data_IF_925260547039
#
_entry.id   IF_925260547039
#
_cell.length_a   1.000
_cell.length_b   1.000
_cell.length_c   1.000
_cell.angle_alpha   90.00
_cell.angle_beta   90.00
_cell.angle_gamma   90.00
#
_symmetry.space_group_name_H-M   'P 1'
#
loop_
_entity.id
_entity.type
_entity.pdbx_description
1 polymer ?
#
# COMPACT_ATOMS: atom_id res chain seq x y z
N UNK A 1 8.66 25.10 -13.88
CA UNK A 1 10.23 24.96 -13.04
C UNK A 1 9.46 26.35 -12.08
N UNK A 2 9.77 26.83 -10.69
CA UNK A 2 9.45 28.03 -10.09
C UNK A 2 10.64 28.28 -9.54
N UNK A 3 11.07 29.81 -10.17
CA UNK A 3 12.22 30.57 -10.05
C UNK A 3 12.05 31.35 -9.63
N UNK A 4 13.04 31.76 -8.62
CA UNK A 4 13.41 32.88 -7.74
C UNK A 4 13.67 34.26 -8.31
N UNK A 5 12.95 35.07 -8.60
CA UNK A 5 12.81 36.18 -9.37
C UNK A 5 13.48 37.83 -8.55
N UNK A 6 13.39 37.97 -6.95
CA UNK A 6 13.95 38.76 -6.44
C UNK A 6 15.26 39.43 -6.37
N UNK A 7 15.44 40.78 -6.08
CA UNK A 7 16.75 41.41 -6.51
C UNK A 7 17.52 40.77 -4.92
N UNK A 8 16.47 40.82 -3.50
CA UNK A 8 17.03 40.10 -2.75
C UNK A 8 17.79 39.20 -2.40
N UNK A 9 19.08 38.97 -2.13
CA UNK A 9 19.53 37.64 -1.86
C UNK A 9 19.05 36.28 -1.43
N UNK A 10 19.15 35.00 -2.34
CA UNK A 10 18.72 34.08 -2.14
C UNK A 10 19.36 33.44 -1.09
N UNK A 11 18.65 33.13 0.04
CA UNK A 11 18.98 32.96 1.40
C UNK A 11 18.33 31.22 1.88
N UNK A 12 19.17 30.13 1.53
CA UNK A 12 19.07 28.93 1.79
C UNK A 12 19.24 28.48 3.49
N UNK A 13 18.44 27.78 4.20
CA UNK A 13 18.68 27.36 5.41
C UNK A 13 17.45 26.22 5.81
N UNK A 14 18.64 24.98 6.43
CA UNK A 14 18.03 23.93 7.34
C UNK A 14 17.63 24.36 8.17
N UNK A 15 15.57 23.78 8.22
CA UNK A 15 14.91 23.62 9.88
C UNK A 15 15.17 22.26 9.83
N UNK A 16 15.44 21.62 10.73
CA UNK A 16 14.96 20.47 11.14
C UNK A 16 13.67 20.49 11.71
N UNK A 17 13.33 21.46 12.59
CA UNK A 17 11.86 21.42 13.52
C UNK A 17 10.74 22.11 12.78
N UNK A 18 10.77 22.00 11.31
CA UNK A 18 9.84 22.95 10.64
C UNK A 18 8.33 21.87 10.61
N UNK A 19 7.25 21.98 11.17
CA UNK A 19 6.22 20.87 10.77
C UNK A 19 5.49 21.46 9.92
N UNK A 20 5.17 21.30 8.64
CA UNK A 20 3.97 21.94 7.59
C UNK A 20 2.72 20.74 7.99
N UNK A 21 2.07 21.40 8.36
CA UNK A 21 0.45 20.84 8.86
C UNK A 21 -0.17 21.13 7.62
N UNK A 22 -0.26 19.82 6.27
CA UNK A 22 -1.67 20.43 5.40
C UNK A 22 -2.74 20.07 6.16
N UNK A 23 -3.23 20.81 6.93
CA UNK A 23 -4.76 20.35 7.34
C UNK A 23 -5.89 20.28 6.07
N UNK A 24 -6.47 19.48 5.47
CA UNK A 24 -7.39 19.33 4.73
C UNK A 24 -8.46 20.04 5.29
N UNK A 25 -9.06 20.94 4.29
CA UNK A 25 -10.56 21.38 4.03
C UNK A 25 -11.57 20.67 3.64
N UNK A 26 -11.92 20.20 4.78
CA UNK A 26 -13.09 19.11 4.36
C UNK A 26 -14.86 19.60 3.83
N UNK A 27 -14.60 21.03 3.95
CA UNK A 27 -16.16 22.01 3.33
C UNK A 27 -15.61 22.09 1.76
N UNK A 28 -14.73 21.56 1.10
CA UNK A 28 -14.12 21.38 -0.35
C UNK A 28 -14.32 20.40 -0.76
N UNK A 29 -15.24 19.83 -1.66
CA UNK A 29 -15.52 19.04 -3.08
C UNK A 29 -14.24 18.78 -3.75
N UNK A 30 -14.07 17.19 -3.51
CA UNK A 30 -12.86 16.74 -4.22
C UNK A 30 -13.67 16.41 -5.14
N UNK A 31 -14.69 16.53 -5.72
CA UNK A 31 -15.06 15.93 -7.17
C UNK A 31 -14.90 17.18 -7.99
N UNK A 32 -13.97 17.70 -7.84
CA UNK A 32 -13.31 18.63 -8.83
C UNK A 32 -12.31 18.51 -9.18
N UNK A 33 -11.25 17.00 -8.98
CA UNK A 33 -9.85 17.18 -8.46
C UNK A 33 -10.18 15.90 -10.06
N UNK A 34 -11.05 15.56 -10.56
CA UNK A 34 -10.96 14.02 -11.40
C UNK A 34 -10.97 15.26 -12.57
N UNK A 35 -11.88 16.03 -12.98
CA UNK A 35 -12.28 17.30 -14.47
C UNK A 35 -10.59 17.67 -14.73
N UNK A 36 -9.87 18.35 -13.64
CA UNK A 36 -8.97 19.39 -13.56
C UNK A 36 -7.59 18.14 -13.76
N UNK A 37 -7.62 16.93 -13.69
CA UNK A 37 -6.07 16.21 -13.81
C UNK A 37 -6.67 15.24 -15.47
N UNK A 38 -8.04 14.68 -15.94
CA UNK A 38 -8.41 14.46 -16.72
C UNK A 38 -7.91 15.68 -18.06
N UNK A 39 -8.33 17.41 -17.73
CA UNK A 39 -7.96 18.36 -18.89
C UNK A 39 -5.93 18.37 -18.68
N UNK A 40 -5.39 18.11 -17.04
CA UNK A 40 -4.35 18.45 -17.22
C UNK A 40 -3.68 16.91 -18.02
N UNK A 41 -3.87 15.72 -17.92
CA UNK A 41 -3.56 14.75 -18.85
C UNK A 41 -3.17 14.80 -20.25
N UNK A 42 -5.12 15.46 -20.70
CA UNK A 42 -4.99 16.28 -22.24
C UNK A 42 -3.45 17.15 -22.76
N UNK A 43 -3.40 18.23 -21.46
CA UNK A 43 -2.17 18.89 -22.04
C UNK A 43 -1.03 18.83 -22.24
N UNK A 44 -0.96 18.11 -21.36
CA UNK A 44 0.38 17.06 -20.36
C UNK A 44 0.54 15.78 -21.00
N UNK A 45 0.42 14.83 -21.85
CA UNK A 45 0.52 13.64 -21.95
C UNK A 45 1.40 12.93 -21.28
N UNK A 46 2.60 13.29 -21.52
CA UNK A 46 3.96 12.70 -21.08
C UNK A 46 4.30 13.25 -19.29
N UNK A 47 3.89 13.91 -18.91
CA UNK A 47 3.93 14.37 -17.33
C UNK A 47 3.57 13.59 -16.76
N UNK A 48 4.34 12.77 -16.74
CA UNK A 48 4.21 11.20 -15.20
C UNK A 48 2.71 11.30 -13.81
N UNK A 49 3.84 11.87 -12.73
CA UNK A 49 2.75 12.14 -12.40
C UNK A 49 1.21 12.62 -12.29
N UNK A 50 0.83 13.12 -13.47
CA UNK A 50 -0.67 13.50 -13.24
C UNK A 50 -1.50 12.50 -13.99
N UNK A 51 -0.61 11.63 -15.11
CA UNK A 51 -1.28 10.29 -15.41
C UNK A 51 -1.42 9.49 -14.04
N UNK A 52 -0.31 9.08 -13.29
CA UNK A 52 -0.60 8.67 -11.90
C UNK A 52 -1.52 8.98 -11.14
N UNK A 53 -2.02 10.35 -11.05
CA UNK A 53 -2.45 10.78 -10.01
C UNK A 53 -4.30 10.47 -10.70
N UNK A 54 -4.04 10.87 -12.64
CA UNK A 54 -5.45 10.78 -13.00
C UNK A 54 -5.98 9.47 -12.78
N UNK A 55 -4.87 8.59 -12.75
CA UNK A 55 -5.56 6.60 -12.91
C UNK A 55 -5.72 6.69 -11.00
N UNK A 56 -5.05 6.48 -10.53
CA UNK A 56 -5.48 6.94 -9.02
C UNK A 56 -7.26 7.33 -8.89
N UNK A 57 -6.96 8.35 -9.51
CA UNK A 57 -8.82 8.50 -9.59
C UNK A 57 -9.72 8.21 -9.85
N UNK A 58 -9.39 7.65 -10.97
CA UNK A 58 -10.43 6.85 -11.52
C UNK A 58 -10.53 5.49 -10.82
N UNK A 59 -9.42 4.80 -10.24
CA UNK A 59 -10.09 4.13 -9.09
C UNK A 59 -11.00 4.56 -8.34
N UNK A 60 -10.40 5.59 -7.45
CA UNK A 60 -11.48 5.85 -6.22
C UNK A 60 -13.47 6.16 -6.86
N UNK A 61 -12.93 6.52 -8.48
CA UNK A 61 -14.02 6.68 -8.79
C UNK A 61 -14.97 5.48 -9.25
N UNK A 62 -14.22 4.30 -8.54
CA UNK A 62 -14.79 3.05 -9.61
C UNK A 62 -14.84 2.62 -11.22
N UNK A 63 -13.78 3.83 -12.05
CA UNK A 63 -14.06 3.98 -13.04
C UNK A 63 -12.36 2.83 -13.18
N UNK A 64 -12.73 1.71 -13.29
CA UNK A 64 -11.91 0.60 -13.03
C UNK A 64 -10.82 0.19 -14.39
N UNK A 65 -11.85 -0.04 -15.33
CA UNK A 65 -11.54 -0.01 -17.25
C UNK A 65 -10.54 1.29 -17.41
N UNK A 66 -10.83 2.53 -17.18
CA UNK A 66 -10.10 3.71 -17.47
C UNK A 66 -8.58 4.02 -16.42
N UNK A 67 -9.29 3.33 -15.03
CA UNK A 67 -7.87 3.49 -14.32
C UNK A 67 -6.98 2.33 -14.92
N UNK A 68 -7.10 1.26 -15.31
CA UNK A 68 -6.01 0.22 -15.90
C UNK A 68 -5.27 0.91 -16.99
N UNK A 69 -6.15 1.44 -17.94
CA UNK A 69 -5.25 1.97 -18.86
C UNK A 69 -4.29 3.38 -18.46
N UNK A 70 -5.22 3.86 -18.25
CA UNK A 70 -4.37 5.05 -17.85
C UNK A 70 -2.84 4.77 -16.72
N UNK A 71 -3.31 3.63 -16.03
CA UNK A 71 -1.97 3.32 -15.20
C UNK A 71 -0.98 2.48 -15.94
N UNK A 72 -1.16 1.65 -16.96
CA UNK A 72 -0.75 1.09 -17.49
C UNK A 72 0.19 2.07 -18.60
N UNK A 73 -0.61 3.26 -19.15
CA UNK A 73 0.47 4.25 -20.08
C UNK A 73 1.03 5.10 -18.89
N UNK A 74 0.84 4.97 -18.03
CA UNK A 74 2.05 5.73 -16.82
C UNK A 74 3.52 5.01 -16.93
N UNK A 75 3.04 3.57 -16.44
CA UNK A 75 3.95 3.11 -16.33
C UNK A 75 5.19 2.87 -17.77
N UNK A 76 4.35 2.89 -18.69
CA UNK A 76 5.30 3.29 -19.96
C UNK A 76 5.92 4.01 -20.74
N UNK A 77 5.90 5.20 -19.47
CA UNK A 77 5.94 6.53 -20.11
C UNK A 77 7.73 6.71 -19.19
N UNK A 78 8.61 6.79 -20.26
CA UNK A 78 10.10 7.19 -20.10
C UNK A 78 10.69 8.41 -19.02
N UNK A 79 9.53 9.03 -18.62
CA UNK A 79 9.35 9.70 -17.20
C UNK A 79 9.33 9.70 -15.49
N UNK A 80 9.07 8.20 -15.99
CA UNK A 80 8.31 7.61 -14.91
C UNK A 80 9.16 6.64 -14.47
N UNK A 81 10.11 7.39 -13.52
CA UNK A 81 11.55 6.59 -13.07
C UNK A 81 11.03 6.20 -11.28
N UNK A 82 10.56 6.50 -10.88
CA UNK A 82 10.52 6.17 -9.63
C UNK A 82 9.58 5.17 -9.36
N UNK A 83 10.45 4.23 -9.06
CA UNK A 83 9.89 2.55 -8.61
C UNK A 83 8.76 2.72 -7.12
N UNK A 84 8.84 3.27 -6.54
CA UNK A 84 7.85 3.13 -5.30
C UNK A 84 6.33 3.98 -6.07
N UNK A 85 6.07 4.83 -6.76
CA UNK A 85 5.08 5.68 -7.45
C UNK A 85 4.88 4.96 -8.43
N UNK A 86 5.58 3.79 -9.43
CA UNK A 86 5.47 2.82 -10.43
C UNK A 86 4.95 1.85 -9.40
N UNK A 87 5.03 1.19 -8.62
CA UNK A 87 5.17 -0.28 -7.61
C UNK A 87 3.41 0.09 -7.20
N UNK A 88 3.05 1.68 -6.81
CA UNK A 88 1.62 2.37 -6.59
C UNK A 88 0.85 2.01 -7.56
N UNK A 89 0.99 2.61 -8.87
CA UNK A 89 0.30 2.04 -10.21
C UNK A 89 -0.16 0.82 -10.31
N UNK A 90 1.07 -0.02 -10.49
CA UNK A 90 0.66 -1.69 -10.09
C UNK A 90 -0.50 -1.79 -9.06
N UNK A 91 -0.07 -1.46 -8.03
CA UNK A 91 -1.26 -2.11 -6.50
C UNK A 91 -2.38 -1.49 -7.24
N UNK A 92 -2.71 -0.14 -7.47
CA UNK A 92 -4.10 0.72 -8.02
C UNK A 92 -4.38 -0.68 -9.17
N UNK A 93 -3.69 -1.00 -10.51
CA UNK A 93 -4.60 -1.48 -11.42
C UNK A 93 -4.65 -3.17 -10.63
N UNK A 94 -3.82 -3.50 -9.64
CA UNK A 94 -4.55 -4.52 -8.99
C UNK A 94 -6.12 -5.03 -8.45
N UNK A 95 -5.81 -3.47 -7.72
CA UNK A 95 -7.48 -3.17 -6.61
C UNK A 95 -8.49 -3.29 -8.12
N UNK A 96 -8.28 -2.55 -9.57
CA UNK A 96 -9.16 -2.72 -10.10
C UNK A 96 -9.48 -4.04 -10.74
N UNK A 97 -8.49 -4.64 -11.14
CA UNK A 97 -8.91 -6.28 -11.26
C UNK A 97 -9.85 -6.63 -10.52
N UNK A 98 -9.42 -6.47 -9.33
CA UNK A 98 -9.81 -7.29 -7.83
C UNK A 98 -11.98 -6.83 -8.01
N UNK A 99 -11.74 -5.32 -8.20
CA UNK A 99 -13.30 -5.14 -8.39
C UNK A 99 -13.92 -6.01 -9.59
N UNK A 100 -13.18 -5.90 -10.83
CA UNK A 100 -13.89 -6.64 -11.99
C UNK A 100 -14.31 -7.85 -11.60
N UNK A 101 -13.44 -8.62 -10.88
CA UNK A 101 -14.01 -10.01 -10.44
C UNK A 101 -12.37 -11.21 -11.01
N UNK A 102 -11.19 -10.08 -11.51
CA UNK A 102 -10.20 -11.01 -12.65
C UNK A 102 -9.20 -11.06 -11.42
N UNK A 103 -9.18 -11.82 -10.30
CA UNK A 103 -8.24 -12.54 -9.10
C UNK A 103 -7.00 -12.37 -10.00
N UNK A 104 -6.57 -13.52 -10.81
CA UNK A 104 -5.36 -13.62 -11.59
C UNK A 104 -4.76 -12.54 -12.42
N UNK A 105 -5.33 -11.71 -12.73
CA UNK A 105 -5.07 -10.21 -13.47
C UNK A 105 -4.32 -9.59 -12.10
N UNK A 106 -5.21 -9.55 -11.18
CA UNK A 106 -4.79 -8.73 -9.75
C UNK A 106 -3.49 -9.48 -8.70
N UNK A 107 -3.58 -10.92 -9.07
CA UNK A 107 -2.45 -11.61 -8.39
C UNK A 107 -0.83 -11.38 -9.20
N UNK A 108 -1.09 -11.09 -10.92
CA UNK A 108 -0.11 -11.08 -10.93
C UNK A 108 0.50 -9.25 -11.22
N UNK A 109 -0.28 -8.41 -11.00
CA UNK A 109 0.10 -7.30 -11.34
C UNK A 109 0.61 -6.58 -9.68
N UNK A 110 -0.03 -7.49 -8.70
CA UNK A 110 0.63 -7.36 -7.20
C UNK A 110 2.25 -7.73 -7.39
N UNK A 111 2.59 -9.25 -8.00
CA UNK A 111 3.79 -9.84 -8.19
C UNK A 111 4.80 -8.83 -9.06
N UNK A 112 3.76 -7.76 -9.67
CA UNK A 112 5.14 -6.93 -10.60
C UNK A 112 5.44 -5.43 -9.44
N UNK A 113 4.03 -5.04 -8.62
CA UNK A 113 4.59 -3.96 -7.82
C UNK A 113 5.57 -4.43 -6.71
N UNK A 114 6.04 -5.97 -6.20
CA UNK A 114 6.58 -6.15 -4.79
C UNK A 114 8.12 -6.22 -5.79
N UNK A 115 7.92 -6.79 -7.28
CA UNK A 115 9.79 -6.67 -8.03
C UNK A 115 9.97 -5.26 -8.19
N UNK A 116 8.76 -4.61 -8.16
CA UNK A 116 9.14 -2.72 -8.84
C UNK A 116 9.67 -2.04 -7.28
N UNK A 117 9.46 -2.85 -6.23
CA UNK A 117 9.45 -2.01 -5.41
C UNK A 117 9.92 -2.77 -4.30
N UNK A 118 10.82 -3.68 -4.32
CA UNK A 118 10.98 -4.87 -2.64
C UNK A 118 11.21 -4.07 -1.96
N UNK A 119 11.69 -3.03 -1.28
CA UNK A 119 11.91 -2.53 -0.04
C UNK A 119 10.74 -1.71 0.49
N UNK A 120 9.32 -1.65 -0.07
CA UNK A 120 8.41 -0.88 0.73
C UNK A 120 7.20 -1.95 1.12
N UNK A 121 6.70 -1.64 2.09
CA UNK A 121 6.13 -3.12 2.49
C UNK A 121 4.61 -2.77 1.65
N UNK A 122 4.18 -1.97 1.41
CA UNK A 122 2.45 -1.57 0.76
C UNK A 122 2.49 -2.28 -0.41
N UNK A 123 3.17 -2.81 -0.98
CA UNK A 123 3.19 -4.05 -2.12
C UNK A 123 2.83 -5.33 -1.63
N UNK A 124 3.26 -5.25 -0.55
CA UNK A 124 3.40 -6.80 0.13
C UNK A 124 1.78 -6.75 1.10
N UNK A 125 1.39 -5.74 1.65
CA UNK A 125 -0.01 -5.58 2.28
C UNK A 125 -0.98 -5.44 1.36
N UNK A 126 -0.86 -5.05 0.14
CA UNK A 126 -2.12 -5.36 -0.56
C UNK A 126 -2.20 -6.40 -1.30
N UNK A 127 -0.77 -7.71 -1.38
CA UNK A 127 -0.92 -9.18 -1.74
C UNK A 127 -1.22 -9.66 -0.85
N UNK A 128 -0.88 -9.39 0.54
CA UNK A 128 -1.40 -9.99 1.75
C UNK A 128 -2.73 -10.22 1.97
N UNK A 129 -3.41 -8.93 1.70
CA UNK A 129 -5.14 -9.10 1.66
C UNK A 129 -5.67 -9.83 0.36
N UNK A 130 -5.09 -9.70 -0.41
CA UNK A 130 -5.76 -10.64 -1.98
C UNK A 130 -4.89 -12.17 -1.15
N UNK A 131 -3.49 -12.49 -1.00
CA UNK A 131 -3.74 -14.60 -0.60
C UNK A 131 -5.05 -14.45 0.58
N UNK A 132 -5.36 -13.52 1.51
CA UNK A 132 -6.35 -13.70 2.62
C UNK A 132 -7.41 -13.72 2.18
N UNK A 133 -7.99 -13.34 1.25
CA UNK A 133 -8.80 -13.32 0.43
C UNK A 133 -9.64 -14.54 -0.54
N UNK A 134 -8.05 -15.01 -1.11
CA UNK A 134 -7.96 -16.69 -2.13
C UNK A 134 -7.78 -17.66 -0.83
N UNK A 135 -7.77 -17.41 0.55
CA UNK A 135 -7.49 -18.70 1.42
C UNK A 135 -6.22 -19.53 0.95
N UNK A 136 -5.26 -18.85 0.20
CA UNK A 136 -3.70 -18.84 0.21
C UNK A 136 -3.04 -18.62 1.19
N UNK A 137 -3.10 -19.58 2.28
CA UNK A 137 -2.54 -19.59 3.71
C UNK A 137 -0.64 -19.60 3.36
N UNK A 138 -0.48 -20.51 2.81
CA UNK A 138 1.23 -20.53 2.19
C UNK A 138 2.05 -19.09 1.70
N UNK A 139 0.64 -18.18 0.58
CA UNK A 139 1.21 -17.30 -0.06
C UNK A 139 1.58 -16.16 1.18
N UNK A 140 0.25 -16.15 2.07
CA UNK A 140 0.17 -15.58 2.86
C UNK A 140 1.13 -14.88 3.75
N UNK A 141 1.60 -16.44 3.91
CA UNK A 141 2.43 -16.13 5.63
C UNK A 141 4.05 -15.90 4.70
N UNK A 142 4.40 -16.28 3.61
CA UNK A 142 5.35 -15.91 2.95
C UNK A 142 5.65 -14.21 2.50
N UNK A 143 4.62 -13.57 2.26
CA UNK A 143 4.49 -12.51 2.42
C UNK A 143 4.67 -11.41 3.56
N UNK A 144 4.08 -11.95 4.41
CA UNK A 144 3.79 -11.59 5.74
C UNK A 144 5.71 -11.43 6.42
N UNK A 145 6.23 -12.74 6.34
CA UNK A 145 7.19 -12.56 6.18
C UNK A 145 8.29 -12.14 6.10
N UNK A 146 8.10 -11.47 4.83
CA UNK A 146 8.96 -10.99 3.62
C UNK A 146 8.70 -9.28 3.99
N UNK A 147 7.70 -8.59 4.30
CA UNK A 147 7.18 -8.01 4.55
C UNK A 147 7.89 -7.00 6.03
N UNK A 148 7.76 -7.91 6.99
CA UNK A 148 8.14 -7.52 8.16
C UNK A 148 9.84 -7.77 8.38
N UNK A 149 10.63 -8.19 7.36
CA UNK A 149 12.04 -7.84 7.18
C UNK A 149 12.39 -6.37 6.50
N UNK A 150 11.00 -5.26 6.29
CA UNK A 150 11.94 -3.68 5.94
C UNK A 150 11.46 -3.29 7.69
N UNK A 151 12.45 -2.38 7.92
CA UNK A 151 12.11 -2.31 9.13
C UNK A 151 12.13 -0.47 9.68
N UNK A 152 12.00 -0.17 8.07
CA UNK A 152 11.97 1.23 8.35
C UNK A 152 10.84 1.89 6.92
N UNK A 153 9.59 2.70 7.53
CA UNK A 153 9.51 3.27 6.03
C UNK A 153 10.42 4.43 5.26
N UNK A 154 9.60 4.83 3.90
CA UNK A 154 10.41 5.51 3.17
C UNK A 154 10.71 7.35 3.27
N UNK A 155 9.80 7.66 4.06
CA UNK A 155 9.37 9.42 4.42
C UNK A 155 8.48 9.32 3.19
N UNK A 156 7.96 8.83 2.32
CA UNK A 156 7.23 9.38 1.24
C UNK A 156 5.81 9.62 1.85
N UNK A 157 5.15 10.23 1.02
CA UNK A 157 3.61 10.20 0.81
C UNK A 157 3.08 8.95 0.68
N UNK A 158 3.58 8.42 0.09
CA UNK A 158 3.02 6.91 -0.41
C UNK A 158 3.19 5.76 0.37
N UNK A 159 3.59 6.45 1.72
CA UNK A 159 3.73 5.20 2.96
C UNK A 159 2.39 5.55 3.51
N UNK A 160 1.93 3.94 3.94
CA UNK A 160 0.40 3.77 4.65
C UNK A 160 0.76 3.51 6.30
N UNK A 161 -0.15 4.17 6.62
CA UNK A 161 0.59 3.68 7.88
C UNK A 161 -0.24 2.43 8.77
N UNK A 162 -1.17 1.66 8.42
CA UNK A 162 -1.37 0.63 8.19
C UNK A 162 -0.76 -0.48 8.12
N UNK A 163 0.66 -0.23 6.94
CA UNK A 163 1.83 -1.67 6.81
C UNK A 163 2.74 -1.23 8.02
N UNK A 164 2.36 -0.88 9.25
CA UNK A 164 3.14 -0.55 10.20
C UNK A 164 3.19 -0.51 11.76
N UNK A 165 1.56 -1.21 11.65
CA UNK A 165 1.21 -1.69 13.17
C UNK A 165 0.79 -3.62 12.92
N UNK A 166 0.13 -3.76 13.59
CA UNK A 166 -0.16 -5.52 13.53
C UNK A 166 -0.20 -6.36 12.40
N UNK A 167 -0.93 -5.53 11.54
CA UNK A 167 -1.77 -6.39 10.33
C UNK A 167 -0.97 -7.47 9.94
N UNK A 168 0.67 -7.04 9.49
CA UNK A 168 1.66 -8.49 9.34
C UNK A 168 1.44 -9.24 9.95
N UNK A 169 1.66 -9.25 11.35
CA UNK A 169 1.38 -10.11 12.30
C UNK A 169 0.65 -10.72 12.41
N UNK A 170 -0.72 -10.17 12.48
CA UNK A 170 -1.75 -10.89 12.96
C UNK A 170 -2.16 -11.69 11.52
N UNK A 171 -1.57 -11.58 10.38
CA UNK A 171 -1.99 -12.39 9.03
C UNK A 171 -1.17 -13.27 8.88
N UNK A 172 0.37 -13.44 9.43
CA UNK A 172 0.94 -14.41 9.69
C UNK A 172 0.95 -15.37 10.58
N UNK A 173 0.21 -14.69 11.93
CA UNK A 173 -0.08 -15.82 12.72
C UNK A 173 -1.58 -16.21 12.23
N UNK A 174 -1.96 -15.90 11.80
CA UNK A 174 -3.65 -16.61 10.89
C UNK A 174 -3.18 -17.72 9.85
N UNK A 175 -1.90 -17.25 9.24
CA UNK A 175 -1.88 -18.29 7.70
C UNK A 175 -1.00 -19.08 8.74
N UNK A 176 -0.43 -19.49 10.17
CA UNK A 176 0.60 -20.24 10.77
C UNK A 176 -0.98 -21.23 10.96
N UNK A 177 -1.76 -20.59 12.14
CA UNK A 177 -2.76 -21.23 12.55
C UNK A 177 -3.41 -22.13 11.46
N UNK A 178 -3.42 -21.52 10.11
CA UNK A 178 -4.36 -22.38 9.13
C UNK A 178 -3.58 -23.87 8.68
N UNK A 179 -1.72 -23.84 8.71
CA UNK A 179 -0.95 -24.59 7.98
C UNK A 179 -0.42 -25.28 9.23
N UNK A 180 -0.98 -24.99 10.39
CA UNK A 180 -0.68 -26.17 11.65
C UNK A 180 0.83 -25.23 12.31
N UNK A 181 1.01 -24.78 11.87
CA UNK A 181 2.58 -24.02 12.62
C UNK A 181 2.56 -23.57 13.80
N UNK A 182 2.41 -24.48 14.75
CA UNK A 182 1.49 -23.89 16.35
C UNK A 182 2.81 -23.20 17.01
N UNK A 183 3.93 -23.10 16.76
CA UNK A 183 4.98 -22.31 17.95
C UNK A 183 4.90 -20.68 17.20
N UNK A 184 5.10 -20.83 15.59
CA UNK A 184 5.38 -19.37 15.08
C UNK A 184 3.83 -19.40 15.04
N UNK A 185 2.32 -19.47 14.78
CA UNK A 185 0.93 -18.94 15.27
C UNK A 185 0.76 -18.12 16.57
N UNK A 186 1.51 -19.17 17.80
CA UNK A 186 1.70 -17.85 18.85
C UNK A 186 2.10 -17.04 18.76
N UNK A 187 3.40 -17.02 18.13
CA UNK A 187 4.82 -16.17 18.03
C UNK A 187 4.03 -14.76 17.70
N UNK A 188 3.49 -14.94 16.74
CA UNK A 188 2.71 -14.23 15.82
C UNK A 188 1.89 -13.36 16.22
N UNK A 189 0.80 -14.37 16.79
CA UNK A 189 -0.41 -13.52 17.49
C UNK A 189 -0.12 -12.48 18.96
N UNK A 190 1.04 -12.47 19.63
CA UNK A 190 1.41 -12.10 20.60
C UNK A 190 2.40 -11.06 19.86
N UNK A 191 2.89 -11.32 19.34
CA UNK A 191 3.64 -9.82 18.26
C UNK A 191 2.80 -9.13 17.83
N UNK A 192 1.43 -9.30 17.31
CA UNK A 192 -0.03 -8.48 16.58
C UNK A 192 -0.54 -7.71 17.99
N UNK A 193 -1.00 -8.72 18.96
CA UNK A 193 -1.34 -8.20 20.27
C UNK A 193 -0.21 -6.97 21.12
N UNK A 194 0.32 -7.34 21.13
CA UNK A 194 1.89 -6.10 21.30
C UNK A 194 1.50 -4.83 21.14
N UNK A 195 1.00 -4.41 19.99
CA UNK A 195 0.86 -3.47 18.90
C UNK A 195 -0.67 -2.61 19.42
N UNK A 196 -1.56 -3.20 19.90
CA UNK A 196 -2.97 -3.28 20.51
C UNK A 196 -3.32 -3.59 21.34
N UNK A 197 -2.65 -3.97 22.62
CA UNK A 197 -3.65 -4.72 23.69
C UNK A 197 -4.76 -4.86 23.92
N UNK A 198 -5.70 -3.78 23.96
CA UNK A 198 -7.19 -3.92 24.50
C UNK A 198 -7.33 -3.67 22.84
N UNK A 199 -7.08 -4.88 21.74
CA UNK A 199 -8.25 -5.33 20.77
C UNK A 199 -8.30 -6.49 20.81
N UNK A 200 -9.70 -6.72 21.54
CA UNK A 200 -10.57 -7.73 21.71
C UNK A 200 -10.28 -9.06 20.59
N UNK A 201 -10.33 -8.64 19.38
CA UNK A 201 -10.00 -9.86 18.20
C UNK A 201 -8.65 -10.50 18.04
N UNK A 202 -7.48 -9.46 18.53
CA UNK A 202 -6.19 -9.92 18.75
C UNK A 202 -6.20 -10.82 19.79
N UNK A 203 -6.96 -10.42 21.05
CA UNK A 203 -6.83 -11.13 22.64
C UNK A 203 -7.33 -13.06 21.61
N UNK A 204 -8.67 -12.70 21.59
CA UNK A 204 -9.31 -14.24 20.71
C UNK A 204 -8.22 -14.80 19.94
N UNK A 205 -7.57 -13.99 18.80
CA UNK A 205 -6.85 -14.85 18.05
C UNK A 205 -5.97 -15.29 18.88
N UNK A 206 -5.08 -14.21 19.75
CA UNK A 206 -3.76 -15.22 20.74
C UNK A 206 -4.74 -16.87 21.23
N UNK A 207 -5.64 -16.74 21.89
CA UNK A 207 -6.08 -17.30 22.40
C UNK A 207 -6.91 -19.12 22.31
N UNK A 208 -7.12 -18.68 20.50
CA UNK A 208 -7.82 -19.43 20.02
C UNK A 208 -6.06 -20.19 19.30
N UNK A 209 -4.91 -20.07 19.36
CA UNK A 209 -3.79 -20.48 18.85
C UNK A 209 -3.11 -21.34 19.84
N UNK A 210 -3.22 -20.66 21.38
CA UNK A 210 -3.01 -21.52 22.63
C UNK A 210 -4.06 -22.46 22.56
N UNK A 211 -5.36 -22.17 22.50
CA UNK A 211 -6.28 -23.68 22.72
C UNK A 211 -5.95 -24.69 21.70
N UNK A 212 -5.59 -24.32 21.17
CA UNK A 212 -5.28 -25.07 19.45
C UNK A 212 -3.92 -26.17 19.91
N UNK A 213 -2.80 -25.76 19.85
CA UNK A 213 -1.54 -25.59 19.98
C UNK A 213 -0.67 -26.23 21.32
N UNK A 214 -1.11 -25.46 22.48
CA UNK A 214 -0.54 -25.63 23.74
C UNK A 214 -1.04 -26.76 24.58
N UNK A 215 -2.09 -26.80 24.76
CA UNK A 215 -3.18 -27.93 24.95
C UNK A 215 -2.35 -29.47 24.72
N UNK A 216 -1.73 -29.43 23.71
CA UNK A 216 -1.72 -30.70 22.76
C UNK A 216 -0.15 -31.09 23.57
N UNK A 217 0.12 -31.02 24.38
CA UNK A 217 2.11 -31.79 24.84
C UNK A 217 1.14 -32.44 25.79
#
# INVERSE_FOLDING_TARGET
>A
MLDYFGEDPFIMTDIYDLKVHHLQDHAKSRAQYLPLLELSAELYPDYDRNIHYLGREYMYHGKYNECIETLKRHLSLPTALWCDERAASMRYIAHSYQSLGDMVSAKNWLLRAIAESPFTREPYLAMAKLAYKLHDWALLYWICESALRISHPTGSYLDEPECWGYLFDDFAGLSCYRLGLGDKAIEFAQKALSYSPDDIRLQNNLQFCLDRFKNKE
#
